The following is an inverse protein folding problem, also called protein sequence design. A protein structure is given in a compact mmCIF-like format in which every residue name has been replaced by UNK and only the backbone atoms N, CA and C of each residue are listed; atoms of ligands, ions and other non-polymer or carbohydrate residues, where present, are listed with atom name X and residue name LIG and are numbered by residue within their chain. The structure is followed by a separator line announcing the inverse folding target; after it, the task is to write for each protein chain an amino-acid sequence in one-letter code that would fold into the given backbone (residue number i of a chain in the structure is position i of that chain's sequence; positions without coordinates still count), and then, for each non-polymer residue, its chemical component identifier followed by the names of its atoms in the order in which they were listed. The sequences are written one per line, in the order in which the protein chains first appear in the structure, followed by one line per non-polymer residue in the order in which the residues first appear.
data_IF_477241970937
#
_entry.id   IF_477241970937
#
_cell.length_a   1.000
_cell.length_b   1.000
_cell.length_c   1.000
_cell.angle_alpha   90.00
_cell.angle_beta   90.00
_cell.angle_gamma   90.00
#
_symmetry.space_group_name_H-M   'P 1'
#
loop_
_entity.id
_entity.type
_entity.pdbx_description
1 polymer ?
#
# COMPACT_ATOMS: atom_id res chain seq x y z
N UNK A 1 7.51 -16.83 18.93
CA UNK A 1 7.62 -15.70 18.12
C UNK A 1 7.30 -14.52 18.30
N UNK A 2 8.99 -14.28 18.48
CA UNK A 2 9.45 -13.23 19.35
C UNK A 2 9.41 -12.20 18.59
N UNK A 3 9.53 -10.60 19.02
CA UNK A 3 9.77 -9.50 18.78
C UNK A 3 8.87 -8.87 17.72
N UNK A 4 9.18 -8.94 16.63
CA UNK A 4 8.76 -8.67 15.24
C UNK A 4 7.06 -8.60 15.21
N UNK A 5 6.67 -9.89 15.52
CA UNK A 5 5.03 -10.09 15.67
C UNK A 5 4.62 -8.58 16.64
N UNK A 6 5.05 -8.68 17.86
CA UNK A 6 4.32 -7.77 18.78
C UNK A 6 4.31 -6.55 18.15
N UNK A 7 5.72 -6.25 18.11
CA UNK A 7 5.83 -4.73 17.03
C UNK A 7 4.96 -4.20 15.88
N UNK A 8 4.55 -5.34 15.22
CA UNK A 8 3.87 -5.23 13.97
C UNK A 8 2.30 -5.30 14.23
N UNK A 9 1.99 -6.07 15.25
CA UNK A 9 0.56 -6.15 15.56
C UNK A 9 0.37 -4.33 16.66
N UNK A 10 1.43 -4.09 17.20
CA UNK A 10 1.08 -2.86 17.94
C UNK A 10 1.46 -1.61 16.21
N UNK A 11 1.84 -1.69 15.51
CA UNK A 11 1.90 -1.24 14.12
C UNK A 11 0.54 -0.76 13.60
N UNK A 12 -0.28 -2.14 13.46
CA UNK A 12 -1.58 -2.16 12.92
C UNK A 12 -2.23 -1.44 14.01
N UNK A 13 -2.28 -1.75 14.99
CA UNK A 13 -2.67 -0.93 16.23
C UNK A 13 -3.25 0.20 16.04
N UNK A 14 -2.01 0.68 16.00
CA UNK A 14 -2.06 2.20 15.81
C UNK A 14 -2.40 3.26 14.48
N UNK A 15 -2.21 2.43 13.35
CA UNK A 15 -2.82 2.63 11.73
C UNK A 15 -4.26 2.48 11.92
N UNK A 16 -4.98 1.16 12.49
CA UNK A 16 -6.35 1.56 12.99
C UNK A 16 -7.03 2.78 13.84
N UNK A 17 -5.90 2.75 15.01
CA UNK A 17 -6.49 4.30 16.01
C UNK A 17 -6.20 5.68 14.89
N UNK A 18 -5.59 5.68 13.47
CA UNK A 18 -5.41 6.41 12.87
C UNK A 18 -4.14 7.52 13.47
N UNK A 19 -2.93 6.87 14.35
CA UNK A 19 -1.92 7.48 14.57
C UNK A 19 -0.87 7.24 13.59
N UNK A 20 -1.02 7.46 12.37
CA UNK A 20 -0.26 7.27 11.53
C UNK A 20 0.79 7.99 11.46
N UNK A 21 1.50 8.71 12.33
CA UNK A 21 2.96 8.76 12.10
C UNK A 21 3.54 8.04 13.18
N UNK A 22 3.00 6.73 13.78
CA UNK A 22 3.38 6.48 14.87
C UNK A 22 3.61 4.98 14.30
N UNK A 23 2.40 4.66 13.77
CA UNK A 23 2.59 3.72 12.73
C UNK A 23 3.50 3.07 11.67
N UNK A 24 3.91 4.70 10.78
CA UNK A 24 5.15 4.71 10.24
C UNK A 24 6.29 4.29 10.99
N UNK A 25 6.75 4.97 11.98
CA UNK A 25 7.68 4.89 12.47
C UNK A 25 8.03 3.96 12.99
N UNK A 26 6.87 2.63 13.74
CA UNK A 26 7.58 1.25 13.93
C UNK A 26 7.36 0.54 12.78
N UNK A 27 6.87 0.35 11.90
CA UNK A 27 6.54 -0.19 10.76
C UNK A 27 8.17 -0.14 10.02
N UNK A 28 8.79 1.31 9.90
CA UNK A 28 9.87 1.70 9.70
C UNK A 28 11.22 1.09 10.33
N UNK A 29 10.82 1.45 11.87
CA UNK A 29 11.86 0.48 12.26
C UNK A 29 12.09 -1.27 12.18
N UNK A 30 11.15 -1.70 12.35
CA UNK A 30 10.29 -3.60 11.78
C UNK A 30 11.47 -3.95 10.29
N UNK A 31 11.26 -3.03 9.58
CA UNK A 31 12.07 -2.88 8.20
C UNK A 31 13.39 -2.81 8.08
N UNK A 32 13.59 -1.85 9.07
CA UNK A 32 15.36 -1.83 9.12
C UNK A 32 16.12 -2.87 10.03
N UNK A 33 15.28 -3.13 11.09
CA UNK A 33 15.35 -4.19 11.88
C UNK A 33 15.69 -5.82 11.67
N UNK A 34 14.20 -5.96 10.68
CA UNK A 34 13.86 -7.28 9.73
C UNK A 34 14.08 -7.18 8.51
N UNK A 35 15.45 -6.79 7.86
CA UNK A 35 15.02 -6.49 6.09
C UNK A 35 14.61 -7.90 5.49
N UNK A 36 14.96 -9.19 6.07
CA UNK A 36 14.49 -10.36 5.37
C UNK A 36 13.37 -11.09 5.95
N UNK A 37 12.95 -10.02 6.66
CA UNK A 37 11.35 -11.09 7.35
C UNK A 37 10.21 -10.86 6.18
N UNK A 38 10.07 -12.40 5.98
CA UNK A 38 8.66 -12.63 5.14
C UNK A 38 7.77 -11.23 4.82
N UNK A 39 7.36 -10.32 6.17
CA UNK A 39 6.18 -9.24 6.28
C UNK A 39 6.95 -8.01 6.09
N UNK A 40 8.06 -8.31 5.54
CA UNK A 40 9.14 -6.66 5.43
C UNK A 40 8.13 -5.96 4.16
N UNK A 41 7.59 -6.31 3.21
CA UNK A 41 6.82 -5.81 2.17
C UNK A 41 5.51 -5.28 2.54
N UNK A 42 5.25 -5.92 3.62
CA UNK A 42 3.44 -6.09 4.17
C UNK A 42 3.85 -4.69 4.99
N UNK A 43 5.14 -4.03 5.95
CA UNK A 43 5.47 -3.22 6.53
C UNK A 43 5.59 -2.13 5.55
N UNK A 44 6.35 -2.65 4.17
CA UNK A 44 6.19 -0.98 3.42
C UNK A 44 4.74 -0.72 2.65
N UNK A 45 3.96 -1.56 2.61
CA UNK A 45 2.30 -1.56 1.75
C UNK A 45 2.18 -0.57 3.19
N UNK A 46 2.16 -0.85 4.69
CA UNK A 46 1.63 0.06 5.38
C UNK A 46 2.18 1.43 5.87
N UNK A 47 3.04 1.33 5.45
CA UNK A 47 3.30 3.01 5.22
C UNK A 47 2.49 4.19 4.29
N UNK A 48 3.12 3.18 3.25
CA UNK A 48 1.95 3.92 1.81
C UNK A 48 0.45 3.97 2.26
N UNK A 49 -0.05 3.08 3.04
CA UNK A 49 -1.38 3.37 3.77
C UNK A 49 -1.49 4.27 4.58
N UNK A 50 -0.53 4.32 5.50
CA UNK A 50 -0.61 5.45 6.77
C UNK A 50 -0.48 6.41 5.91
N UNK A 51 0.63 6.78 4.97
CA UNK A 51 0.64 8.29 4.35
C UNK A 51 -0.59 8.82 3.88
N UNK A 52 -1.46 7.60 2.51
CA UNK A 52 -2.29 7.91 1.93
C UNK A 52 -3.48 8.48 3.12
N UNK A 53 -4.03 7.95 4.72
CA UNK A 53 -4.25 8.10 5.37
C UNK A 53 -4.27 9.42 6.25
N UNK A 54 -3.07 9.71 6.28
CA UNK A 54 -2.35 11.47 6.21
C UNK A 54 -2.98 12.71 4.95
N UNK A 55 -3.39 11.65 4.07
CA UNK A 55 -3.78 12.88 2.32
C UNK A 55 -2.28 13.35 1.67
N UNK A 56 -1.21 12.59 2.46
CA UNK A 56 -0.18 12.45 1.65
C UNK A 56 0.24 12.01 0.37
N UNK A 57 -0.78 11.84 -0.48
CA UNK A 57 -0.97 11.16 -1.72
C UNK A 57 0.15 10.90 -2.09
N UNK A 58 1.71 12.04 -2.60
CA UNK A 58 2.56 12.36 -3.08
C UNK A 58 3.29 11.16 -2.50
N UNK A 59 3.55 11.44 -1.34
CA UNK A 59 4.49 9.99 -0.23
C UNK A 59 4.22 9.04 -0.90
N UNK A 60 2.54 8.72 -0.23
CA UNK A 60 2.16 7.42 -0.11
C UNK A 60 2.29 6.72 -1.78
N UNK A 61 2.55 7.44 -2.76
CA UNK A 61 2.41 7.10 -4.03
C UNK A 61 4.18 6.51 -4.43
N UNK A 62 4.83 7.04 -3.81
CA UNK A 62 6.71 6.92 -4.12
C UNK A 62 6.30 5.56 -2.84
N UNK A 63 6.05 5.13 -1.84
CA UNK A 63 6.32 4.31 -1.01
C UNK A 63 5.46 2.79 -1.57
N UNK A 64 3.88 2.98 -2.20
CA UNK A 64 3.25 2.02 -3.05
C UNK A 64 4.35 1.40 -4.14
N UNK A 65 4.89 2.50 -4.71
CA UNK A 65 6.08 1.80 -5.92
C UNK A 65 6.96 1.13 -5.02
N UNK A 66 7.72 1.49 -3.79
CA UNK A 66 8.72 0.67 -3.38
C UNK A 66 7.97 -0.71 -3.28
N UNK A 67 6.97 -1.17 -3.50
CA UNK A 67 6.39 -2.49 -2.79
C UNK A 67 6.77 -3.53 -4.40
N UNK A 68 7.15 -2.84 -5.47
CA UNK A 68 7.68 -4.10 -6.50
C UNK A 68 8.85 -4.17 -6.17
N UNK A 69 9.51 -3.51 -5.58
CA UNK A 69 11.01 -4.46 -5.39
C UNK A 69 10.69 -5.39 -4.38
N UNK A 70 9.95 -6.36 -4.41
CA UNK A 70 9.93 -7.35 -3.64
C UNK A 70 9.22 -8.51 -4.83
N UNK A 71 9.56 -8.95 -5.85
CA UNK A 71 8.69 -10.16 -6.81
C UNK A 71 7.67 -10.87 -6.18
N UNK A 72 7.96 -11.11 -5.47
CA UNK A 72 6.99 -11.97 -4.95
C UNK A 72 6.31 -12.01 -3.39
N UNK A 73 6.02 -10.45 -3.43
CA UNK A 73 5.08 -9.69 -2.65
C UNK A 73 3.38 -9.75 -2.81
N UNK A 74 2.61 -11.03 -1.80
CA UNK A 74 1.11 -10.97 -2.21
C UNK A 74 0.94 -9.85 -1.62
N UNK A 75 1.79 -8.18 -1.80
CA UNK A 75 0.80 -7.07 -1.76
C UNK A 75 0.88 -6.00 -3.21
N UNK A 76 1.41 -6.58 -4.12
CA UNK A 76 1.57 -6.12 -5.29
C UNK A 76 -0.02 -5.46 -6.23
N UNK A 77 -0.35 -6.63 -5.76
CA UNK A 77 -2.25 -5.72 -6.34
C UNK A 77 -2.93 -5.05 -5.53
N UNK A 78 -2.70 -4.91 -3.88
CA UNK A 78 -2.87 -4.01 -3.21
C UNK A 78 -2.64 -2.73 -3.49
N UNK A 79 -0.98 -3.12 -3.33
CA UNK A 79 -0.23 -1.49 -4.15
C UNK A 79 -0.52 -0.92 -5.34
N UNK A 80 -0.79 -1.94 -5.96
CA UNK A 80 -0.65 -1.52 -7.69
C UNK A 80 -2.38 -0.85 -7.69
N UNK A 81 -3.93 -1.20 -6.97
CA UNK A 81 -5.20 -0.52 -6.55
C UNK A 81 -4.35 0.58 -5.85
N UNK A 82 -3.75 1.17 -4.95
CA UNK A 82 -3.68 1.67 -4.11
C UNK A 82 -2.97 3.05 -4.36
N UNK A 83 -1.72 2.70 -5.98
CA UNK A 83 -1.47 3.95 -6.68
C UNK A 83 -2.57 4.27 -7.66
N UNK A 84 -3.34 3.70 -7.89
CA UNK A 84 -4.50 3.96 -8.68
C UNK A 84 -4.83 5.17 -7.72
N UNK A 85 -5.66 5.04 -6.81
CA UNK A 85 -6.15 5.87 -5.53
C UNK A 85 -5.30 6.72 -5.22
N UNK A 86 -3.65 7.05 -5.45
CA UNK A 86 -3.25 8.37 -5.35
C UNK A 86 -3.05 9.01 -5.81
N UNK A 87 -3.25 8.89 -7.03
CA UNK A 87 -2.68 9.37 -8.80
C UNK A 87 -4.29 10.07 -9.13
N UNK A 88 -5.59 9.26 -8.45
CA UNK A 88 -7.04 9.82 -8.50
C UNK A 88 -6.78 10.66 -7.58
N UNK A 89 -6.41 11.05 -6.11
CA UNK A 89 -6.68 12.13 -5.40
C UNK A 89 -5.52 13.17 -5.73
N UNK A 90 -4.28 12.71 -6.34
CA UNK A 90 -3.47 13.93 -7.03
C UNK A 90 -4.00 14.46 -8.68
N UNK A 91 -5.00 13.82 -8.82
CA UNK A 91 -5.67 14.71 -9.91
C UNK A 91 -5.24 13.94 -11.30
N UNK A 92 -4.20 12.91 -11.03
CA UNK A 92 -3.47 12.76 -11.90
C UNK A 92 -4.62 11.19 -12.67
N UNK A 93 -5.92 11.61 -13.14
CA UNK A 93 -6.53 10.86 -14.01
C UNK A 93 -6.30 9.72 -14.90
N UNK A 94 -5.20 10.22 -15.49
CA UNK A 94 -4.27 9.91 -16.73
C UNK A 94 -3.58 7.98 -15.94
N UNK A 95 -3.36 8.40 -15.11
CA UNK A 95 -2.11 7.40 -14.28
C UNK A 95 -3.43 6.90 -12.89
N UNK A 96 -4.04 7.33 -12.70
CA UNK A 96 -5.08 6.36 -11.97
C UNK A 96 -6.00 5.54 -12.56
N UNK A 97 -6.23 6.05 -14.34
CA UNK A 97 -6.84 4.75 -15.00
C UNK A 97 -5.81 3.67 -15.46
N UNK A 98 -4.52 3.90 -15.51
CA UNK A 98 -3.62 2.71 -16.24
C UNK A 98 -3.29 1.68 -14.84
N UNK A 99 -3.21 2.36 -13.26
CA UNK A 99 -3.03 1.63 -11.64
C UNK A 99 -4.43 0.74 -12.01
N UNK A 100 -5.79 1.25 -12.06
CA UNK A 100 -6.69 0.44 -11.85
C UNK A 100 -6.90 -0.51 -13.17
N UNK A 101 -6.55 -0.63 -14.43
CA UNK A 101 -6.27 -1.07 -15.30
C UNK A 101 -5.67 -2.17 -15.01
N UNK A 102 -4.51 -2.10 -14.77
CA UNK A 102 -3.00 -3.25 -14.36
C UNK A 102 -3.56 -4.17 -13.40
N UNK A 103 -4.87 -3.70 -12.29
CA UNK A 103 -5.56 -4.42 -11.22
C UNK A 103 -6.13 -5.96 -12.14
N UNK A 104 -6.62 -5.16 -13.16
CA UNK A 104 -7.46 -6.34 -13.78
C UNK A 104 -6.68 -6.73 -14.95
N UNK A 105 -5.31 -6.49 -15.52
CA UNK A 105 -4.76 -7.53 -16.57
C UNK A 105 -3.53 -8.09 -16.08
N UNK A 106 -3.17 -7.34 -14.97
CA UNK A 106 -1.96 -7.66 -14.36
C UNK A 106 -1.82 -9.27 -13.10
N UNK A 107 -3.16 -8.89 -12.53
CA UNK A 107 -3.79 -9.61 -11.27
C UNK A 107 -4.55 -10.34 -11.58
N UNK A 108 -5.28 -11.17 -12.82
CA UNK A 108 -6.61 -11.53 -13.03
C UNK A 108 -7.37 -12.73 -11.56
N UNK A 109 -6.94 -12.97 -10.56
CA UNK A 109 -7.24 -13.60 -9.28
C UNK A 109 -7.40 -12.54 -8.73
N UNK A 110 -7.07 -11.37 -8.56
CA UNK A 110 -6.95 -10.26 -7.10
C UNK A 110 -8.84 -9.88 -6.73
N UNK A 111 -8.81 -9.61 -5.58
CA UNK A 111 -9.98 -9.83 -5.19
C UNK A 111 -10.70 -8.39 -5.50
N UNK A 112 -9.30 -7.45 -5.61
CA UNK A 112 -9.80 -6.01 -6.03
C UNK A 112 -9.86 -5.52 -7.63
N UNK A 113 -10.51 -6.68 -8.43
CA UNK A 113 -11.10 -6.62 -9.90
C UNK A 113 -12.15 -6.01 -9.95
N UNK A 114 -13.22 -6.18 -9.37
CA UNK A 114 -14.23 -5.21 -9.31
C UNK A 114 -14.36 -3.87 -8.82
N UNK A 115 -13.32 -3.44 -7.51
CA UNK A 115 -12.90 -2.14 -6.90
C UNK A 115 -12.46 -2.06 -8.23
N UNK A 116 -11.69 -2.09 -9.22
CA UNK A 116 -11.09 -1.56 -10.27
C UNK A 116 -11.75 -0.96 -11.14
N UNK A 117 -12.60 -1.65 -11.62
CA UNK A 117 -14.16 -1.62 -12.21
C UNK A 117 -14.85 -0.38 -12.18
N UNK A 118 -14.99 0.09 -10.93
CA UNK A 118 -15.75 1.00 -10.20
C UNK A 118 -15.04 2.14 -9.89
N UNK A 119 -13.76 2.04 -10.48
CA UNK A 119 -12.79 3.13 -10.15
C UNK A 119 -12.47 3.74 -11.85
N UNK A 120 -12.77 2.91 -12.46
CA UNK A 120 -12.27 3.20 -14.05
C UNK A 120 -13.98 3.59 -14.27
N UNK A 121 -15.16 3.50 -13.94
CA UNK A 121 -16.30 3.46 -14.18
C UNK A 121 -16.62 5.38 -13.64
N UNK A 122 -16.02 5.46 -12.54
CA UNK A 122 -15.74 7.08 -12.05
C UNK A 122 -15.10 7.94 -12.86
N UNK A 123 -13.67 7.23 -13.41
CA UNK A 123 -13.00 8.49 -14.26
C UNK A 123 -13.02 8.73 -15.55
N UNK A 124 -14.15 7.88 -15.88
CA UNK A 124 -14.95 7.68 -16.99
C UNK A 124 -15.73 9.08 -17.38
#
# INVERSE_FOLDING_TARGET
MGEFSLSYEEALRLFYARRYQEAISLFSALKAKYPDHPLVSNCHYWIGECHFGLQDYAQASDVFQGVFNWPNSLKRDDATLMLGRCYYNLHDTGKARSYFQGVIDDYPDSEYIEKAKSWLQRIG
#
